data_IF_597897893446
#
_entry.id   IF_597897893446
#
_cell.length_a   1.000
_cell.length_b   1.000
_cell.length_c   1.000
_cell.angle_alpha   90.00
_cell.angle_beta   90.00
_cell.angle_gamma   90.00
#
_symmetry.space_group_name_H-M   'P 1'
#
loop_
_entity.id
_entity.type
_entity.pdbx_description
1 polymer ?
#
# COMPACT_ATOMS: atom_id res chain seq x y z
N UNK A 1 -21.02 17.27 23.63
CA UNK A 1 -20.81 15.92 22.12
C UNK A 1 -21.40 14.97 23.23
N UNK A 2 -22.13 13.93 22.33
CA UNK A 2 -21.87 12.43 22.95
C UNK A 2 -21.11 11.45 22.15
N UNK A 3 -20.27 10.82 22.93
CA UNK A 3 -19.28 10.09 22.48
C UNK A 3 -20.08 8.97 21.68
N UNK A 4 -19.72 8.56 19.86
CA UNK A 4 -20.68 8.19 19.47
C UNK A 4 -19.56 6.65 19.06
N UNK A 5 -20.55 5.29 20.45
CA UNK A 5 -19.82 4.52 20.05
C UNK A 5 -19.75 3.60 18.54
N UNK A 6 -19.26 4.05 17.59
CA UNK A 6 -19.22 3.59 16.32
C UNK A 6 -18.53 2.68 16.39
N UNK A 7 -18.40 1.41 15.96
CA UNK A 7 -17.83 0.22 15.39
C UNK A 7 -16.93 0.08 14.39
N UNK A 8 -17.84 0.94 12.90
CA UNK A 8 -17.29 1.30 11.83
C UNK A 8 -17.54 2.04 11.53
N UNK A 9 -16.53 2.84 10.67
CA UNK A 9 -16.91 4.07 9.97
C UNK A 9 -16.30 4.11 8.57
N UNK A 10 -17.21 4.82 7.51
CA UNK A 10 -17.25 4.50 6.05
C UNK A 10 -17.50 6.02 5.31
N UNK A 11 -15.96 7.09 5.27
CA UNK A 11 -16.52 8.18 4.84
C UNK A 11 -16.00 8.47 3.20
N UNK A 12 -17.03 9.20 2.68
CA UNK A 12 -16.53 10.20 1.19
C UNK A 12 -15.94 11.17 1.41
N UNK A 13 -15.56 11.70 1.11
CA UNK A 13 -15.05 13.30 1.57
C UNK A 13 -14.54 13.97 0.69
N UNK A 14 -14.50 15.33 0.09
CA UNK A 14 -13.66 15.85 -0.62
C UNK A 14 -12.52 16.38 0.22
N UNK A 15 -11.41 16.66 -0.29
CA UNK A 15 -10.47 17.18 0.18
C UNK A 15 -10.36 18.39 0.78
N UNK A 16 -10.89 19.62 0.49
CA UNK A 16 -11.75 20.71 1.22
C UNK A 16 -12.54 20.12 2.63
N UNK A 17 -12.78 18.99 3.09
CA UNK A 17 -13.73 18.45 4.22
C UNK A 17 -12.67 17.86 5.27
N UNK A 18 -11.62 17.73 4.71
CA UNK A 18 -10.51 16.87 5.46
C UNK A 18 -10.30 17.09 7.26
N UNK A 19 -10.62 18.39 7.28
CA UNK A 19 -10.84 18.58 8.84
C UNK A 19 -12.27 17.89 9.44
N UNK A 20 -13.30 18.35 8.82
CA UNK A 20 -14.30 17.31 9.41
C UNK A 20 -14.81 15.96 9.18
N UNK A 21 -13.59 15.22 8.25
CA UNK A 21 -13.54 14.12 8.75
C UNK A 21 -12.81 13.92 9.33
N UNK A 22 -11.52 14.21 9.63
CA UNK A 22 -10.89 13.88 11.20
C UNK A 22 -11.63 14.23 12.44
N UNK A 23 -12.12 15.08 12.78
CA UNK A 23 -13.10 15.17 13.94
C UNK A 23 -14.13 14.09 13.88
N UNK A 24 -14.73 13.59 12.92
CA UNK A 24 -15.72 12.45 12.79
C UNK A 24 -14.80 11.71 13.35
N UNK A 25 -13.84 10.97 12.89
CA UNK A 25 -13.32 10.06 13.52
C UNK A 25 -12.41 9.94 15.02
N UNK A 26 -11.84 11.55 14.93
CA UNK A 26 -11.60 11.32 16.64
C UNK A 26 -12.56 11.22 18.01
N UNK A 27 -13.95 11.32 17.22
CA UNK A 27 -14.94 11.40 18.12
C UNK A 27 -15.30 10.22 18.44
N UNK A 28 -14.50 8.84 17.71
CA UNK A 28 -15.09 7.40 17.75
C UNK A 28 -14.18 6.75 18.16
N UNK A 29 -13.53 6.53 19.32
CA UNK A 29 -13.10 6.35 19.90
C UNK A 29 -12.50 4.41 19.75
N UNK A 30 -13.89 3.94 19.54
CA UNK A 30 -13.67 2.39 19.55
C UNK A 30 -14.14 1.74 18.26
N UNK A 31 -13.41 2.20 17.10
CA UNK A 31 -13.45 1.93 15.70
C UNK A 31 -12.63 0.80 15.34
N UNK A 32 -13.57 -0.30 15.29
CA UNK A 32 -12.74 -1.34 14.29
C UNK A 32 -12.29 -1.82 12.82
N UNK A 33 -13.08 -0.64 12.37
CA UNK A 33 -12.84 -0.61 10.84
C UNK A 33 -13.12 1.12 10.13
N UNK A 34 -12.18 1.21 9.44
CA UNK A 34 -12.37 2.50 9.27
C UNK A 34 -11.62 2.67 7.71
N UNK A 35 -13.11 3.51 6.89
CA UNK A 35 -12.14 3.40 5.48
C UNK A 35 -12.66 5.04 5.30
N UNK A 36 -11.73 5.38 4.23
CA UNK A 36 -11.83 6.66 3.50
C UNK A 36 -11.66 6.76 2.33
N UNK A 37 -12.93 7.27 1.46
CA UNK A 37 -12.62 7.65 0.08
C UNK A 37 -12.15 9.05 -0.25
N UNK A 38 -10.97 9.46 -0.74
CA UNK A 38 -11.14 10.98 -1.02
C UNK A 38 -11.39 11.31 -2.24
N UNK A 39 -12.51 12.13 -2.64
CA UNK A 39 -12.22 12.41 -3.88
C UNK A 39 -11.36 14.14 -3.90
N UNK A 40 -10.23 14.05 -4.65
CA UNK A 40 -10.18 15.63 -5.14
C UNK A 40 -10.52 15.81 -5.88
N UNK A 41 -11.33 17.55 -5.84
CA UNK A 41 -11.92 18.20 -6.43
C UNK A 41 -11.00 18.97 -7.14
N UNK A 42 -11.23 18.50 -8.91
CA UNK A 42 -10.18 19.66 -9.53
C UNK A 42 -10.51 20.82 -9.70
N UNK A 43 -9.06 21.44 -9.35
CA UNK A 43 -9.30 22.51 -9.59
C UNK A 43 -7.57 23.71 -9.31
N UNK A 44 -7.10 23.08 -8.13
CA UNK A 44 -5.61 22.96 -7.56
C UNK A 44 -4.79 22.68 -9.02
N UNK A 45 -4.03 23.35 -10.10
CA UNK A 45 -2.93 23.17 -10.82
C UNK A 45 -1.44 23.36 -10.20
N UNK A 46 -1.91 23.65 -8.37
CA UNK A 46 -0.80 23.63 -7.80
C UNK A 46 0.01 22.06 -7.35
N UNK A 47 1.06 22.53 -6.73
CA UNK A 47 1.30 20.98 -6.12
C UNK A 47 0.80 21.20 -4.98
N UNK A 48 0.38 19.85 -4.43
CA UNK A 48 -0.55 19.60 -3.34
C UNK A 48 0.60 19.82 -2.20
N UNK A 49 0.09 20.78 -1.07
CA UNK A 49 0.82 20.65 0.61
C UNK A 49 0.95 19.32 0.81
N UNK A 50 1.71 19.06 1.69
CA UNK A 50 2.21 17.72 2.54
C UNK A 50 0.62 17.35 2.70
N UNK A 51 0.32 18.20 3.72
CA UNK A 51 -0.98 18.20 4.53
C UNK A 51 -2.45 17.80 4.10
N UNK A 52 -2.45 17.83 2.56
CA UNK A 52 -3.38 17.76 1.81
C UNK A 52 -3.69 16.65 1.09
N UNK A 53 -2.19 15.51 1.38
CA UNK A 53 -2.57 14.22 0.81
C UNK A 53 -2.96 13.41 2.24
N UNK A 54 -3.76 12.35 1.71
CA UNK A 54 -4.09 11.37 2.15
C UNK A 54 -2.86 10.28 2.44
N UNK A 55 -2.76 10.61 3.88
CA UNK A 55 -1.66 9.67 3.98
C UNK A 55 -1.75 8.79 5.15
N UNK A 56 -1.59 7.64 5.39
CA UNK A 56 -1.66 6.40 6.72
C UNK A 56 -1.18 7.44 8.00
N UNK A 57 -0.21 8.66 7.89
CA UNK A 57 0.12 9.20 9.00
C UNK A 57 -0.66 10.25 9.44
N UNK A 58 -1.62 10.82 8.56
CA UNK A 58 -2.74 11.66 8.82
C UNK A 58 -3.42 12.14 9.65
N UNK A 59 -3.66 11.00 10.71
CA UNK A 59 -4.36 10.39 11.59
C UNK A 59 -3.88 9.59 12.86
N UNK A 60 -4.52 9.57 14.17
CA UNK A 60 -3.77 8.85 15.07
C UNK A 60 -4.73 7.27 14.77
N UNK A 61 -3.75 6.27 14.72
CA UNK A 61 -4.86 4.92 15.23
C UNK A 61 -4.62 4.94 16.25
N UNK A 62 -6.15 4.09 15.92
CA UNK A 62 -7.12 3.64 17.43
C UNK A 62 -6.46 2.36 17.99
N UNK A 63 -6.60 1.77 18.99
CA UNK A 63 -5.43 0.61 19.11
C UNK A 63 -6.43 -0.24 18.91
N UNK A 64 -8.29 -0.36 19.07
CA UNK A 64 -9.10 -0.61 18.42
C UNK A 64 -9.26 -0.94 16.68
N UNK A 65 -8.41 -0.73 16.15
CA UNK A 65 -8.38 -0.66 14.61
C UNK A 65 -8.01 -2.35 14.15
N UNK A 66 -8.98 -2.57 13.55
CA UNK A 66 -8.61 -3.66 12.83
C UNK A 66 -8.50 -3.78 10.89
N UNK A 67 -8.62 -2.93 10.91
CA UNK A 67 -9.38 -2.66 9.28
C UNK A 67 -9.58 -1.24 8.87
N UNK A 68 -7.96 -0.79 8.31
CA UNK A 68 -8.20 0.65 7.48
C UNK A 68 -8.43 0.26 5.82
N UNK A 69 -8.95 1.35 5.41
CA UNK A 69 -8.97 1.86 3.90
C UNK A 69 -8.93 2.68 3.92
N UNK A 70 -7.54 3.37 3.03
CA UNK A 70 -7.72 4.95 2.90
C UNK A 70 -7.61 5.11 0.96
N UNK A 71 -8.39 5.64 0.34
CA UNK A 71 -8.61 5.82 -0.75
C UNK A 71 -8.04 7.05 -1.38
N UNK A 72 -7.21 7.48 -2.01
CA UNK A 72 -7.40 9.01 -2.90
C UNK A 72 -7.86 8.78 -4.29
N UNK A 73 -8.84 9.70 -5.13
CA UNK A 73 -9.03 9.85 -6.44
C UNK A 73 -8.75 11.35 -7.08
N UNK A 74 -8.33 11.52 -8.35
CA UNK A 74 -8.41 12.03 -8.56
C UNK A 74 -6.83 13.15 -8.98
N UNK A 75 -5.96 12.07 -8.39
CA UNK A 75 -4.53 12.80 -8.39
C UNK A 75 -3.55 12.44 -9.68
N UNK A 76 -3.93 14.33 -10.09
CA UNK A 76 -2.95 13.97 -11.23
C UNK A 76 -1.61 14.59 -11.17
N UNK A 77 -0.87 14.54 -10.30
CA UNK A 77 0.66 15.02 -9.91
C UNK A 77 1.28 14.05 -9.06
N UNK A 78 0.83 13.01 -9.38
CA UNK A 78 1.40 11.61 -8.85
C UNK A 78 3.36 11.67 -8.69
N UNK A 79 3.76 11.67 -9.84
CA UNK A 79 4.98 11.85 -9.67
C UNK A 79 5.96 12.77 -8.77
N UNK A 80 5.34 13.69 -8.06
CA UNK A 80 5.70 14.92 -7.06
C UNK A 80 5.25 13.84 -5.63
N UNK A 81 4.72 12.80 -5.71
CA UNK A 81 4.20 12.42 -4.61
C UNK A 81 4.77 11.14 -4.07
N UNK A 82 5.94 10.47 -4.71
CA UNK A 82 6.33 9.48 -4.45
C UNK A 82 7.63 9.11 -3.60
N UNK A 83 8.20 10.57 -3.40
CA UNK A 83 9.22 10.54 -2.56
C UNK A 83 8.46 11.09 -1.05
N UNK A 84 7.36 11.13 -0.95
CA UNK A 84 6.11 11.16 0.01
C UNK A 84 5.70 9.86 0.49
N UNK A 85 5.48 9.27 -0.45
CA UNK A 85 4.56 8.17 -0.64
C UNK A 85 5.02 7.04 0.31
N UNK A 86 6.85 6.53 -0.02
CA UNK A 86 7.62 5.81 -0.06
C UNK A 86 7.81 6.07 1.80
N UNK A 87 8.48 7.29 1.87
CA UNK A 87 8.68 8.17 3.40
C UNK A 87 7.32 7.72 4.37
N UNK A 88 5.84 8.07 3.85
CA UNK A 88 4.83 8.01 5.00
C UNK A 88 4.71 6.33 5.30
N UNK A 89 4.92 5.53 4.34
CA UNK A 89 4.78 4.04 4.46
C UNK A 89 5.69 3.69 5.25
N UNK A 90 7.32 4.09 5.37
CA UNK A 90 8.01 3.98 6.14
C UNK A 90 7.98 3.98 8.08
N UNK A 91 7.42 5.41 7.85
CA UNK A 91 6.78 5.68 9.01
C UNK A 91 5.50 4.75 9.91
N UNK A 92 4.62 4.32 8.67
CA UNK A 92 3.71 3.49 9.39
C UNK A 92 3.76 2.21 9.74
N UNK A 93 4.53 1.71 9.12
CA UNK A 93 5.90 0.97 9.12
C UNK A 93 6.00 0.68 10.61
N UNK A 94 6.56 1.99 11.28
CA UNK A 94 6.96 2.14 12.44
C UNK A 94 5.83 1.70 13.83
N UNK A 95 5.10 2.40 13.38
CA UNK A 95 3.44 2.54 14.10
C UNK A 95 3.52 1.79 15.05
N UNK A 96 3.76 1.38 16.54
CA UNK A 96 3.19 0.48 16.55
C UNK A 96 1.88 0.05 17.12
N UNK A 97 0.55 0.84 16.55
CA UNK A 97 -0.69 0.56 16.66
C UNK A 97 -0.85 0.14 15.53
N UNK A 98 -0.35 -0.34 14.33
CA UNK A 98 -0.27 -1.31 13.51
C UNK A 98 -0.56 -2.71 14.09
N UNK A 99 0.24 -2.74 14.82
CA UNK A 99 -0.10 -4.46 15.92
C UNK A 99 -1.21 -5.18 15.69
N UNK A 100 -2.06 -4.07 15.63
CA UNK A 100 -3.64 -5.00 15.57
C UNK A 100 -4.31 -5.26 14.36
N UNK A 101 -4.00 -4.13 13.02
CA UNK A 101 -4.24 -4.38 12.02
C UNK A 101 -4.13 -5.67 11.35
N UNK A 102 -5.63 -5.95 10.85
CA UNK A 102 -5.59 -7.65 9.78
C UNK A 102 -5.61 -7.34 8.88
N UNK A 103 -6.45 -6.09 8.06
CA UNK A 103 -6.19 -5.44 7.21
C UNK A 103 -5.54 -3.93 6.66
N UNK A 104 -4.70 -3.72 5.91
CA UNK A 104 -4.60 -2.47 6.15
C UNK A 104 -4.52 -2.12 3.90
N UNK A 105 -5.64 -1.13 3.46
CA UNK A 105 -5.12 -0.45 1.91
C UNK A 105 -5.20 0.74 2.06
N UNK A 106 -3.86 0.84 1.60
CA UNK A 106 -3.84 2.44 0.79
C UNK A 106 -3.36 2.32 -0.59
N UNK A 107 -4.79 3.43 -1.49
CA UNK A 107 -4.41 3.48 -2.37
C UNK A 107 -4.58 4.82 -3.16
N UNK A 108 -3.87 4.96 -3.96
CA UNK A 108 -4.08 6.48 -4.99
C UNK A 108 -4.20 6.40 -6.16
N UNK A 109 -5.39 6.68 -6.63
CA UNK A 109 -6.20 6.32 -7.90
C UNK A 109 -5.67 7.16 -9.20
N UNK A 110 -4.82 6.88 -9.36
CA UNK A 110 -3.88 7.75 -10.34
C UNK A 110 -3.39 6.88 -11.18
N UNK A 111 -3.16 7.58 -13.19
CA UNK A 111 -2.24 6.45 -13.67
C UNK A 111 -0.95 5.69 -13.65
N UNK A 112 -0.63 5.02 -13.55
CA UNK A 112 0.57 4.24 -13.14
C UNK A 112 1.59 3.93 -14.70
N UNK A 113 2.53 4.98 -14.00
CA UNK A 113 3.57 5.10 -15.43
C UNK A 113 5.14 4.27 -15.32
N UNK A 114 5.94 3.85 -15.97
CA UNK A 114 6.81 2.67 -15.71
C UNK A 114 7.86 3.12 -15.03
N UNK A 115 8.01 4.10 -14.83
CA UNK A 115 9.21 5.27 -13.95
C UNK A 115 8.81 5.20 -12.66
N UNK A 116 7.33 4.54 -12.71
CA UNK A 116 7.09 4.65 -10.86
C UNK A 116 7.33 3.31 -10.01
N UNK A 117 7.63 2.46 -10.49
CA UNK A 117 8.66 1.66 -9.90
C UNK A 117 9.99 0.94 -9.48
N UNK A 118 10.55 2.18 -10.21
CA UNK A 118 11.72 1.57 -9.93
C UNK A 118 12.40 2.33 -8.91
N UNK A 119 12.73 3.72 -8.31
CA UNK A 119 12.85 4.63 -7.63
C UNK A 119 12.26 4.53 -6.49
N UNK A 120 11.29 4.27 -5.86
CA UNK A 120 10.45 4.91 -4.54
C UNK A 120 11.64 4.73 -3.51
N UNK A 121 12.35 3.97 -3.15
CA UNK A 121 13.37 4.33 -2.10
C UNK A 121 15.19 4.06 -2.85
N UNK A 122 14.96 5.46 -3.04
CA UNK A 122 16.43 5.45 -3.35
C UNK A 122 17.99 5.06 -2.40
N UNK A 123 17.29 5.38 -1.27
CA UNK A 123 18.29 5.36 -0.22
C UNK A 123 17.76 3.59 0.83
N UNK A 124 19.09 3.36 1.39
CA UNK A 124 18.70 2.18 2.35
C UNK A 124 17.80 2.45 3.29
N UNK A 125 17.01 1.30 3.50
CA UNK A 125 16.59 0.98 4.42
C UNK A 125 17.06 0.47 5.65
N UNK A 126 17.42 1.48 6.88
CA UNK A 126 17.87 1.01 7.85
C UNK A 126 17.19 1.10 8.94
N UNK A 127 16.32 -0.32 8.65
CA UNK A 127 15.03 -0.06 9.89
C UNK A 127 15.14 -1.95 10.45
N UNK A 128 14.98 -1.87 11.87
CA UNK A 128 14.58 -2.92 12.13
C UNK A 128 12.85 -3.24 12.21
N UNK A 129 12.73 -4.44 11.77
CA UNK A 129 11.63 -4.62 11.22
C UNK A 129 10.72 -5.50 12.88
N UNK A 130 9.81 -3.98 13.04
CA UNK A 130 8.83 -4.43 14.12
C UNK A 130 8.20 -5.63 13.38
N UNK A 131 7.61 -6.64 14.29
CA UNK A 131 6.60 -7.45 13.29
C UNK A 131 5.16 -7.43 13.88
N UNK A 132 4.34 -7.32 12.37
CA UNK A 132 2.84 -6.98 12.68
C UNK A 132 2.65 -8.59 12.55
N UNK A 133 1.70 -9.41 13.68
CA UNK A 133 1.28 -10.55 12.67
C UNK A 133 0.03 -10.92 12.82
N UNK A 134 -0.41 -10.15 13.45
CA UNK A 134 -2.00 -10.15 12.66
C UNK A 134 -2.25 -9.77 11.25
N UNK A 135 -1.78 -9.13 10.39
CA UNK A 135 -1.69 -8.26 9.00
C UNK A 135 -1.79 -9.33 7.96
N UNK A 136 -3.05 -9.50 7.91
CA UNK A 136 -3.28 -10.92 6.55
C UNK A 136 -3.74 -10.55 5.21
N UNK A 137 -3.92 -8.98 5.36
CA UNK A 137 -4.64 -8.14 3.83
C UNK A 137 -3.81 -7.17 3.68
N UNK A 138 -2.81 -6.52 3.00
CA UNK A 138 -2.04 -5.51 2.21
C UNK A 138 -2.57 -4.96 0.93
N UNK A 139 -2.66 -4.18 1.07
CA UNK A 139 -3.25 -3.62 -0.70
C UNK A 139 -2.31 -2.16 -0.78
N UNK A 140 -1.31 -2.09 -1.54
CA UNK A 140 -0.55 -0.94 -2.05
C UNK A 140 -0.70 -0.21 -3.06
N UNK A 141 -0.81 1.12 -3.22
CA UNK A 141 -0.73 2.01 -4.83
C UNK A 141 0.29 1.31 -5.34
N UNK A 142 1.72 1.24 -4.69
CA UNK A 142 3.05 1.42 -5.12
C UNK A 142 3.71 0.63 -4.20
N UNK A 143 4.49 -0.03 -4.68
CA UNK A 143 6.13 -1.28 -4.08
C UNK A 143 7.16 -1.39 -4.62
N UNK A 144 8.20 -1.15 -4.64
CA UNK A 144 9.58 -1.42 -5.27
C UNK A 144 10.11 -2.41 -4.13
N UNK A 145 11.17 -3.21 -4.69
CA UNK A 145 11.78 -4.64 -4.45
C UNK A 145 12.41 -4.17 -2.51
N UNK A 146 12.67 -2.99 -2.61
CA UNK A 146 13.01 -2.90 -1.28
C UNK A 146 11.88 -3.09 -0.10
N UNK A 147 10.35 -2.06 0.16
CA UNK A 147 9.70 -2.78 -0.03
C UNK A 147 9.19 -3.88 0.42
N UNK A 148 8.98 -4.45 -1.33
CA UNK A 148 8.61 -5.91 -0.96
C UNK A 148 9.11 -6.91 0.10
N UNK A 149 10.55 -6.91 -0.39
CA UNK A 149 11.25 -7.30 1.02
C UNK A 149 10.86 -7.26 2.77
N UNK A 150 10.65 -5.62 2.91
CA UNK A 150 10.26 -5.54 3.55
C UNK A 150 9.21 -5.88 4.48
N UNK A 151 7.77 -6.00 3.83
CA UNK A 151 6.97 -6.35 3.73
C UNK A 151 6.97 -7.86 4.31
N UNK A 152 7.87 -8.58 3.48
CA UNK A 152 7.81 -10.22 3.28
C UNK A 152 8.18 -10.30 4.94
N UNK A 153 9.32 -9.44 5.44
CA UNK A 153 9.95 -9.40 6.93
C UNK A 153 8.94 -8.84 8.50
N UNK A 154 7.90 -8.20 7.93
CA UNK A 154 7.19 -7.46 9.16
C UNK A 154 6.12 -7.90 9.29
N UNK A 155 5.59 -8.56 7.65
CA UNK A 155 3.91 -9.16 7.82
C UNK A 155 4.14 -11.00 7.76
N UNK A 156 4.45 -11.91 8.95
CA UNK A 156 4.69 -12.84 8.26
C UNK A 156 3.41 -14.02 8.23
N UNK A 157 2.50 -13.44 8.49
CA UNK A 157 0.95 -13.84 8.59
C UNK A 157 0.44 -13.44 7.40
N UNK A 158 1.01 -12.47 6.29
CA UNK A 158 0.24 -12.02 5.20
C UNK A 158 0.12 -13.27 4.33
N UNK A 159 -1.36 -12.69 4.07
CA UNK A 159 -1.96 -13.74 2.84
C UNK A 159 -2.60 -13.53 1.82
N UNK A 160 -2.71 -12.31 1.54
CA UNK A 160 -3.15 -11.43 0.07
C UNK A 160 -2.79 -10.25 0.24
N UNK A 161 -1.93 -10.04 -0.85
CA UNK A 161 -1.09 -8.20 -1.26
C UNK A 161 -1.42 -8.64 -2.91
N UNK A 162 -2.31 -6.80 -2.63
CA UNK A 162 -2.71 -6.48 -3.96
C UNK A 162 -1.39 -4.64 -4.19
N UNK A 163 -1.18 -5.12 -5.43
CA UNK A 163 -0.08 -3.95 -5.73
C UNK A 163 -0.94 -3.68 -7.24
N UNK A 164 -1.26 -2.84 -6.83
CA UNK A 164 -1.67 -1.40 -8.15
C UNK A 164 -0.26 -1.13 -8.81
N UNK A 165 1.01 -1.39 -8.59
CA UNK A 165 1.77 -1.33 -9.44
C UNK A 165 2.32 -2.70 -10.37
N UNK A 166 3.21 -2.84 -11.05
CA UNK A 166 3.70 -4.23 -12.18
C UNK A 166 5.08 -4.34 -10.08
N UNK A 167 5.17 -6.00 -10.40
CA UNK A 167 5.52 -6.83 -9.14
C UNK A 167 7.03 -6.30 -9.35
N UNK A 168 7.67 -5.76 -8.07
CA UNK A 168 9.04 -4.97 -8.18
C UNK A 168 9.64 -7.01 -7.87
N UNK A 169 10.10 -7.47 -8.96
CA UNK A 169 11.16 -8.66 -8.52
C UNK A 169 12.89 -8.52 -8.57
N UNK A 170 13.15 -8.58 -7.26
CA UNK A 170 14.78 -7.80 -7.88
C UNK A 170 15.60 -8.82 -8.90
N UNK A 171 16.80 -8.15 -9.69
CA UNK A 171 17.47 -8.86 -10.55
C UNK A 171 18.27 -9.49 -10.25
N UNK A 172 18.68 -10.13 -9.02
CA UNK A 172 20.12 -11.18 -8.53
C UNK A 172 19.25 -11.81 -7.44
N UNK A 173 19.98 -12.38 -7.05
CA UNK A 173 20.10 -13.18 -5.69
C UNK A 173 20.61 -12.32 -4.28
N UNK A 174 19.54 -11.19 -4.08
CA UNK A 174 19.88 -11.31 -2.43
C UNK A 174 19.42 -11.94 -1.87
N UNK A 175 19.26 -11.54 -0.37
CA UNK A 175 19.16 -12.40 0.94
C UNK A 175 17.47 -11.82 1.03
N UNK A 176 16.45 -12.05 -0.11
CA UNK A 176 15.43 -12.05 0.24
C UNK A 176 14.57 -13.02 1.42
N UNK A 177 13.79 -12.29 1.78
CA UNK A 177 12.23 -12.81 2.67
C UNK A 177 11.44 -13.46 2.15
N UNK A 178 11.03 -14.75 2.37
CA UNK A 178 9.90 -15.25 1.64
C UNK A 178 8.81 -15.05 2.07
N UNK A 179 7.87 -14.91 1.30
CA UNK A 179 6.16 -14.93 1.77
C UNK A 179 5.57 -16.28 1.85
N UNK A 180 6.17 -17.09 3.28
CA UNK A 180 5.63 -18.39 3.46
C UNK A 180 4.24 -18.59 3.60
N UNK A 181 3.56 -17.53 3.70
CA UNK A 181 2.12 -17.58 3.99
C UNK A 181 0.78 -16.58 2.81
N UNK A 182 1.50 -16.02 1.93
CA UNK A 182 1.34 -15.88 0.88
C UNK A 182 0.11 -16.46 -0.16
N UNK A 183 -1.09 -16.50 0.22
CA UNK A 183 -1.88 -17.56 -1.01
C UNK A 183 -2.28 -16.71 -2.10
N UNK A 184 -2.59 -15.18 -1.99
CA UNK A 184 -3.44 -14.51 -3.16
C UNK A 184 -2.39 -13.23 -3.49
N UNK A 185 -2.08 -13.17 -4.81
CA UNK A 185 -1.27 -12.01 -4.86
C UNK A 185 -1.73 -11.64 -6.16
N UNK A 186 -2.18 -9.88 -6.07
CA UNK A 186 -2.53 -9.28 -7.12
C UNK A 186 -1.67 -8.41 -7.67
N UNK A 187 -1.51 -7.81 -8.87
CA UNK A 187 -0.93 -6.81 -9.29
C UNK A 187 -1.22 -6.33 -11.03
N UNK A 188 -0.06 -5.36 -10.90
CA UNK A 188 -0.77 -5.04 -12.62
C UNK A 188 0.19 -5.62 -13.66
N UNK A 189 1.18 -6.35 -13.44
CA UNK A 189 1.99 -6.91 -14.27
C UNK A 189 3.01 -7.65 -13.35
N UNK A 190 4.21 -7.88 -14.12
CA UNK A 190 5.41 -8.21 -13.46
C UNK A 190 6.71 -7.74 -15.20
N UNK A 191 7.93 -7.58 -14.76
CA UNK A 191 8.84 -7.26 -15.81
C UNK A 191 9.33 -8.43 -16.71
N UNK A 192 9.20 -8.53 -18.02
CA UNK A 192 9.12 -9.61 -18.84
C UNK A 192 11.20 -10.55 -18.26
N UNK A 193 11.49 -9.82 -17.78
CA UNK A 193 13.07 -10.25 -17.44
C UNK A 193 12.64 -11.02 -16.25
N UNK A 194 11.92 -10.99 -14.92
CA UNK A 194 11.27 -12.39 -14.45
C UNK A 194 10.46 -13.32 -14.91
N UNK A 195 10.77 -13.81 -16.24
CA UNK A 195 10.39 -14.86 -16.83
C UNK A 195 11.43 -15.57 -17.33
N UNK A 196 12.28 -15.24 -16.85
CA UNK A 196 13.64 -15.54 -17.15
C UNK A 196 14.47 -17.01 -15.66
N UNK A 197 13.58 -16.12 -15.04
CA UNK A 197 14.40 -16.64 -13.55
C UNK A 197 12.43 -17.30 -12.82
N UNK A 198 11.78 -18.67 -13.17
CA UNK A 198 10.79 -18.74 -12.65
C UNK A 198 11.30 -19.27 -11.18
N UNK A 199 12.93 -19.94 -10.75
CA UNK A 199 13.05 -20.09 -9.94
C UNK A 199 13.09 -18.98 -8.50
N UNK A 200 13.58 -17.89 -8.81
CA UNK A 200 13.51 -16.39 -7.86
C UNK A 200 11.52 -16.08 -7.41
N UNK A 201 11.40 -15.90 -8.87
CA UNK A 201 9.13 -16.15 -7.80
C UNK A 201 8.93 -17.20 -7.34
N UNK A 202 9.62 -18.61 -7.01
CA UNK A 202 9.34 -19.54 -6.50
C UNK A 202 10.10 -19.37 -5.45
N UNK A 203 10.84 -19.28 -4.79
CA UNK A 203 11.33 -18.52 -3.87
C UNK A 203 10.82 -17.21 -3.05
N UNK A 204 10.33 -16.19 -3.77
CA UNK A 204 9.99 -15.25 -3.23
C UNK A 204 8.62 -15.64 -2.51
N UNK A 205 7.47 -16.60 -3.40
CA UNK A 205 6.04 -16.65 -2.91
C UNK A 205 6.41 -18.46 -3.02
N UNK A 206 6.56 -18.90 -1.96
CA UNK A 206 6.41 -20.73 -2.00
C UNK A 206 5.28 -21.09 -1.62
N UNK A 207 4.04 -20.82 -1.42
CA UNK A 207 2.78 -21.33 -1.33
C UNK A 207 1.97 -20.44 -2.08
N UNK A 208 2.34 -20.08 -3.09
CA UNK A 208 1.45 -18.91 -4.03
C UNK A 208 0.07 -19.36 -4.77
N UNK A 209 -0.78 -19.71 -4.31
CA UNK A 209 -2.19 -20.55 -5.12
C UNK A 209 -2.84 -19.70 -6.33
N UNK A 210 -2.71 -18.12 -6.28
CA UNK A 210 -3.46 -17.30 -6.59
C UNK A 210 -3.02 -16.36 -7.46
N UNK A 211 -2.64 -16.27 -8.69
CA UNK A 211 -1.71 -14.92 -9.03
C UNK A 211 -2.63 -14.09 -10.19
N UNK A 212 -3.56 -12.84 -9.92
CA UNK A 212 -4.18 -11.71 -10.61
C UNK A 212 -3.79 -11.35 -11.24
N UNK A 213 -3.94 -10.70 -12.28
CA UNK A 213 -3.41 -9.21 -13.67
C UNK A 213 -4.50 -8.39 -12.98
N UNK A 214 -4.17 -6.82 -13.15
CA UNK A 214 -5.03 -5.79 -13.31
C UNK A 214 -4.57 -5.51 -15.06
N UNK A 215 -5.46 -5.29 -15.80
CA UNK A 215 -5.58 -4.03 -16.83
C UNK A 215 -5.75 -2.95 -16.25
N UNK A 216 -4.46 -2.49 -15.75
CA UNK A 216 -4.36 -0.67 -16.39
C UNK A 216 -2.87 -0.50 -15.49
N UNK A 217 -2.71 -1.21 -17.28
CA UNK A 217 -0.86 -0.50 -17.26
C UNK A 217 -0.79 -0.61 -19.09
N UNK A 218 -0.02 0.41 -19.50
CA UNK A 218 0.22 0.22 -20.85
C UNK A 218 2.04 0.02 -20.67
N UNK A 219 2.67 -0.69 -20.79
CA UNK A 219 4.19 -0.97 -21.20
C UNK A 219 4.45 -1.81 -22.24
N UNK A 220 5.89 -1.75 -22.35
CA UNK A 220 6.54 -2.85 -23.03
C UNK A 220 7.43 -3.37 -22.56
N UNK A 221 8.12 -2.90 -20.93
CA UNK A 221 8.87 -3.79 -20.51
C UNK A 221 8.41 -4.92 -19.15
N UNK A 222 6.85 -4.28 -18.76
CA UNK A 222 6.02 -5.17 -18.18
C UNK A 222 5.11 -6.15 -19.19
N UNK A 223 4.94 -7.12 -18.26
CA UNK A 223 3.62 -8.24 -19.28
C UNK A 223 2.67 -8.78 -18.38
N UNK A 224 1.39 -8.91 -18.23
CA UNK A 224 0.47 -9.75 -17.75
C UNK A 224 0.31 -10.78 -18.96
N UNK A 225 0.63 -11.41 -19.80
CA UNK A 225 0.53 -12.32 -20.41
C UNK A 225 1.57 -13.54 -19.86
N UNK A 226 1.24 -14.57 -19.38
CA UNK A 226 1.66 -15.83 -18.70
C UNK A 226 1.63 -17.08 -19.90
N UNK A 227 2.18 -16.47 -21.58
CA UNK A 227 2.45 -17.48 -22.40
C UNK A 227 3.60 -18.35 -22.39
N UNK A 228 3.15 -20.10 -22.18
CA UNK A 228 3.47 -20.99 -21.21
C UNK A 228 4.93 -21.34 -21.52
#
# INVERSE_FOLDING_TARGET
>A
MRDMCLLNLSLKSLSSELYNTWALYNNSPNLTSFTLDLNRIDGDFEEPARDTILSPNSFEFHNSLEHVSLNAYGIMYRKQLYDYYGKEMLVAFENQKFKNLKSFTWTLDAVIFNDDVITLYNDLINFVPSKFPKLTLLSLELCDSRLLNLISEQFPNLTELKLNCPLPLPHSQSNQSSFNHLKKLTTCGYRRIAIQSPAVIRAIFPVLSTLQFKNTFESNDFTSDLSK
#
